data_IF_262169218522
#
_entry.id   IF_262169218522
#
_cell.length_a   1.000
_cell.length_b   1.000
_cell.length_c   1.000
_cell.angle_alpha   90.00
_cell.angle_beta   90.00
_cell.angle_gamma   90.00
#
_symmetry.space_group_name_H-M   'P 1'
#
loop_
_entity.id
_entity.type
_entity.pdbx_description
1 polymer ?
#
# COMPACT_ATOMS: atom_id res chain seq x y z
N UNK A 1 -17.22 -2.46 -25.55
CA UNK A 1 -16.00 -3.25 -25.08
C UNK A 1 -15.49 -3.53 -24.02
N UNK A 2 -15.16 -4.21 -23.18
CA UNK A 2 -13.96 -4.70 -22.37
C UNK A 2 -12.95 -5.10 -22.27
N UNK A 3 -11.60 -4.93 -21.86
CA UNK A 3 -10.70 -5.49 -22.35
C UNK A 3 -9.95 -5.43 -20.57
N UNK A 4 -9.38 -7.01 -20.50
CA UNK A 4 -9.00 -7.58 -19.30
C UNK A 4 -7.32 -7.14 -19.13
N UNK A 5 -7.19 -7.02 -17.96
CA UNK A 5 -5.09 -6.74 -17.86
C UNK A 5 -5.00 -7.69 -16.57
N UNK A 6 -3.69 -7.89 -16.67
CA UNK A 6 -2.91 -8.91 -15.84
C UNK A 6 -1.99 -7.92 -15.24
N UNK A 7 -1.82 -7.34 -13.79
CA UNK A 7 -0.97 -6.80 -13.16
C UNK A 7 -0.53 -7.49 -12.16
N UNK A 8 1.08 -6.95 -12.09
CA UNK A 8 1.82 -7.83 -10.52
C UNK A 8 2.56 -6.61 -10.06
N UNK A 9 2.82 -6.92 -8.47
CA UNK A 9 2.99 -6.00 -7.61
C UNK A 9 4.49 -6.15 -7.09
N UNK A 10 5.07 -5.06 -7.58
CA UNK A 10 7.28 -5.16 -7.23
C UNK A 10 6.97 -5.65 -5.42
N UNK A 11 6.42 -6.24 -5.38
CA UNK A 11 6.52 -7.14 -3.61
C UNK A 11 7.66 -7.94 -3.46
N UNK A 12 8.11 -8.72 -2.16
CA UNK A 12 8.80 -9.48 -2.08
C UNK A 12 8.32 -11.15 -2.58
N UNK A 13 7.36 -11.30 -2.46
CA UNK A 13 6.07 -12.36 -3.20
C UNK A 13 5.17 -11.69 -4.31
N UNK A 14 5.29 -11.17 -5.71
CA UNK A 14 5.05 -10.60 -6.36
C UNK A 14 3.62 -11.60 -6.66
N UNK A 15 2.36 -10.73 -6.23
CA UNK A 15 0.53 -11.18 -6.95
C UNK A 15 0.76 -10.76 -8.07
N UNK A 16 -0.03 -11.36 -8.99
CA UNK A 16 -0.79 -11.15 -10.03
C UNK A 16 -2.29 -10.77 -9.93
N UNK A 17 -2.70 -9.83 -9.97
CA UNK A 17 -4.23 -9.41 -10.27
C UNK A 17 -4.74 -9.17 -11.20
N UNK A 18 -6.09 -9.62 -11.83
CA UNK A 18 -6.77 -9.05 -13.08
C UNK A 18 -7.72 -8.72 -13.14
N UNK A 19 -7.44 -7.45 -14.00
CA UNK A 19 -9.00 -6.50 -13.23
C UNK A 19 -9.16 -6.02 -15.16
N UNK A 20 -10.75 -5.39 -15.11
CA UNK A 20 -11.31 -5.16 -16.37
C UNK A 20 -11.11 -3.88 -16.61
N UNK A 21 -11.05 -3.39 -17.75
CA UNK A 21 -11.38 -1.66 -18.20
C UNK A 21 -12.85 -1.88 -19.22
N UNK A 22 -13.82 -0.95 -18.54
CA UNK A 22 -15.12 -1.01 -19.60
C UNK A 22 -15.00 0.38 -20.09
N UNK A 23 -15.76 0.20 -21.59
CA UNK A 23 -15.44 1.33 -22.51
C UNK A 23 -14.46 1.33 -23.40
N UNK A 24 -14.32 1.51 -24.61
CA UNK A 24 -13.69 2.06 -25.64
C UNK A 24 -13.16 3.16 -25.37
N UNK A 25 -13.60 4.36 -25.00
CA UNK A 25 -13.26 5.75 -24.35
C UNK A 25 -11.97 5.38 -23.12
N UNK A 26 -13.00 4.80 -21.89
CA UNK A 26 -11.66 4.43 -20.75
C UNK A 26 -10.47 3.75 -21.18
N UNK A 27 -10.55 2.33 -21.91
CA UNK A 27 -9.60 1.61 -23.14
C UNK A 27 -8.33 2.35 -23.48
N UNK A 28 -9.19 3.70 -24.38
CA UNK A 28 -8.14 4.57 -25.72
C UNK A 28 -7.10 5.64 -24.20
N UNK A 29 -8.03 6.08 -23.50
CA UNK A 29 -7.64 7.55 -21.84
C UNK A 29 -6.50 6.88 -21.23
N UNK A 30 -7.02 5.36 -20.80
CA UNK A 30 -5.66 4.67 -20.18
C UNK A 30 -4.43 4.07 -20.92
N UNK A 31 -4.72 3.92 -21.88
CA UNK A 31 -3.76 3.71 -23.06
C UNK A 31 -2.35 2.18 -22.40
N UNK A 32 -3.23 1.37 -21.34
CA UNK A 32 -2.10 0.64 -20.77
C UNK A 32 -1.38 -0.24 -21.62
N UNK A 33 0.29 -0.41 -22.01
CA UNK A 33 0.89 -0.76 -22.45
C UNK A 33 1.78 -1.89 -21.38
N UNK A 34 2.26 -2.78 -21.76
CA UNK A 34 3.02 -4.33 -21.22
C UNK A 34 4.24 -3.43 -20.87
N UNK A 35 4.36 -3.82 -19.29
CA UNK A 35 5.98 -3.49 -18.90
C UNK A 35 5.81 -1.64 -17.95
N UNK A 36 4.40 -1.33 -17.88
CA UNK A 36 4.52 0.42 -17.26
C UNK A 36 3.80 -0.24 -16.12
N UNK A 37 4.65 0.72 -15.35
CA UNK A 37 4.04 0.70 -13.87
C UNK A 37 3.14 1.85 -13.73
N UNK A 38 2.43 1.10 -13.17
CA UNK A 38 0.47 1.75 -13.17
C UNK A 38 0.43 1.49 -11.86
N UNK A 39 -0.52 3.18 -11.03
CA UNK A 39 -1.50 2.90 -9.98
C UNK A 39 -2.79 2.89 -10.77
N UNK A 40 -3.53 1.70 -10.31
CA UNK A 40 -4.97 1.19 -10.85
C UNK A 40 -5.85 1.20 -9.52
N UNK A 41 -6.43 2.57 -9.72
CA UNK A 41 -7.82 2.13 -8.81
C UNK A 41 -9.08 1.55 -9.39
N UNK A 42 -9.69 0.52 -8.26
CA UNK A 42 -10.44 -0.06 -9.06
C UNK A 42 -11.61 -0.49 -7.95
N UNK A 43 -12.70 -0.74 -8.26
CA UNK A 43 -13.99 -0.97 -7.64
C UNK A 43 -14.44 -2.76 -7.32
N UNK A 44 -14.72 -2.94 -6.13
CA UNK A 44 -14.66 -4.61 -6.14
C UNK A 44 -16.55 -5.04 -6.15
N UNK A 45 -16.79 -5.61 -6.82
CA UNK A 45 -18.05 -6.16 -6.87
C UNK A 45 -18.74 -7.52 -7.15
N UNK A 46 -19.05 -8.07 -5.97
CA UNK A 46 -19.56 -9.41 -5.96
C UNK A 46 -20.52 -10.26 -6.90
N UNK A 47 -20.29 -10.97 -7.54
CA UNK A 47 -21.48 -11.82 -8.61
C UNK A 47 -21.90 -13.00 -7.92
N UNK A 48 -23.11 -13.68 -7.83
CA UNK A 48 -22.74 -14.89 -7.76
C UNK A 48 -23.36 -15.99 -9.46
N UNK A 49 -22.08 -16.36 -9.60
CA UNK A 49 -22.10 -17.39 -10.50
C UNK A 49 -22.07 -18.68 -10.19
N UNK A 50 -23.09 -19.59 -10.67
CA UNK A 50 -23.68 -21.29 -10.14
C UNK A 50 -22.99 -21.80 -8.81
N UNK A 51 -24.05 -20.81 -8.16
CA UNK A 51 -24.16 -20.93 -6.49
C UNK A 51 -22.20 -20.68 -6.10
N UNK A 52 -21.53 -20.43 -6.47
CA UNK A 52 -20.58 -19.47 -6.41
C UNK A 52 -20.78 -18.05 -6.30
N UNK A 53 -19.48 -17.20 -5.48
CA UNK A 53 -19.13 -15.88 -5.37
C UNK A 53 -17.57 -15.63 -6.15
N UNK A 54 -18.10 -14.78 -7.06
CA UNK A 54 -16.47 -14.73 -7.50
C UNK A 54 -16.32 -12.66 -7.55
N UNK A 55 -15.63 -12.25 -7.21
CA UNK A 55 -15.21 -10.46 -7.39
C UNK A 55 -14.75 -10.47 -8.56
N UNK A 56 -15.56 -8.89 -8.98
CA UNK A 56 -15.62 -8.17 -10.73
C UNK A 56 -14.39 -7.39 -10.29
N UNK A 57 -13.16 -7.27 -10.59
CA UNK A 57 -12.40 -6.02 -10.00
C UNK A 57 -12.89 -5.42 -11.32
N UNK A 58 -13.10 -3.85 -11.66
CA UNK A 58 -13.31 -2.51 -12.45
C UNK A 58 -12.60 -2.01 -11.98
N UNK A 59 -11.66 -1.33 -13.18
CA UNK A 59 -10.35 -0.32 -12.72
C UNK A 59 -11.06 1.29 -13.37
N UNK A 60 -11.54 1.91 -12.52
CA UNK A 60 -12.40 3.56 -12.89
C UNK A 60 -10.89 4.48 -13.07
N UNK A 61 -9.95 4.42 -12.59
CA UNK A 61 -9.26 5.15 -12.28
C UNK A 61 -7.47 4.34 -12.84
N UNK A 62 -6.60 5.15 -13.89
CA UNK A 62 -5.00 4.60 -13.63
C UNK A 62 -4.16 6.01 -13.66
N UNK A 63 -3.35 5.78 -13.11
CA UNK A 63 -2.21 6.73 -12.84
C UNK A 63 -1.11 6.24 -12.92
N UNK A 64 -0.19 6.64 -14.51
CA UNK A 64 1.38 6.18 -14.25
C UNK A 64 2.03 7.09 -13.50
N UNK A 65 2.80 6.34 -13.14
CA UNK A 65 4.27 7.15 -12.82
C UNK A 65 4.94 7.15 -14.22
N UNK A 66 4.99 8.98 -14.29
CA UNK A 66 5.91 9.68 -14.96
C UNK A 66 7.08 9.79 -13.92
N UNK A 67 8.23 8.54 -14.60
CA UNK A 67 9.41 8.72 -14.11
C UNK A 67 9.89 10.46 -13.43
N UNK A 68 9.65 10.94 -12.98
CA UNK A 68 9.91 12.72 -12.40
C UNK A 68 9.36 13.10 -11.18
N UNK A 69 8.90 12.55 -10.24
CA UNK A 69 8.57 12.73 -8.66
C UNK A 69 9.49 11.50 -7.73
N UNK A 70 10.75 12.79 -7.21
CA UNK A 70 11.87 12.37 -6.50
C UNK A 70 10.80 12.15 -5.02
N UNK A 71 10.83 10.67 -4.46
CA UNK A 71 10.83 10.13 -3.49
C UNK A 71 11.84 10.76 -2.79
N UNK A 72 11.59 11.55 -2.37
CA UNK A 72 12.52 12.25 -0.90
C UNK A 72 11.89 11.76 0.04
N UNK A 73 13.07 10.34 0.91
CA UNK A 73 12.52 9.91 1.88
C UNK A 73 12.50 11.31 3.29
N UNK A 74 11.32 11.60 3.63
CA UNK A 74 11.01 12.37 4.58
C UNK A 74 11.36 11.43 5.76
N UNK A 75 12.75 11.93 6.04
CA UNK A 75 13.02 11.82 7.47
C UNK A 75 12.32 12.05 8.56
N UNK A 76 11.72 11.05 9.40
CA UNK A 76 10.49 11.79 10.59
C UNK A 76 11.41 12.44 11.19
N UNK A 77 10.59 14.10 11.65
CA UNK A 77 11.58 14.92 12.76
C UNK A 77 10.86 14.18 14.21
N UNK A 78 12.15 13.72 14.51
CA UNK A 78 11.87 13.29 16.10
C UNK A 78 11.60 14.58 16.81
N UNK A 79 10.19 14.73 17.24
CA UNK A 79 9.92 15.67 18.52
C UNK A 79 10.36 15.61 19.38
N UNK A 80 11.19 16.39 19.87
CA UNK A 80 11.60 16.50 21.19
C UNK A 80 10.83 17.05 22.12
N UNK A 81 10.36 16.20 23.37
CA UNK A 81 9.59 17.02 24.81
C UNK A 81 10.11 18.02 25.27
N UNK A 82 9.05 19.05 25.51
CA UNK A 82 9.71 19.84 27.01
C UNK A 82 10.00 19.34 27.93
N UNK A 83 10.81 19.69 29.05
CA UNK A 83 11.02 18.96 30.38
C UNK A 83 10.07 20.16 31.55
N UNK A 84 9.49 19.54 32.41
CA UNK A 84 8.98 20.28 33.45
C UNK A 84 9.24 19.48 34.42
N UNK A 85 9.45 20.14 35.49
CA UNK A 85 10.22 19.89 36.69
C UNK A 85 9.35 19.38 38.26
N UNK A 86 10.04 18.41 38.66
CA UNK A 86 10.72 18.01 40.19
C UNK A 86 9.13 17.38 41.02
N UNK A 87 8.95 16.63 42.15
CA UNK A 87 8.62 16.01 43.32
C UNK A 87 7.11 14.88 43.24
N UNK A 88 7.80 13.38 43.44
CA UNK A 88 8.12 13.56 45.10
C UNK A 88 7.93 11.69 44.26
N UNK A 89 9.21 11.93 46.13
CA UNK A 89 9.42 9.76 45.53
C UNK A 89 8.86 8.75 46.39
N UNK A 90 8.80 7.72 45.39
CA UNK A 90 8.05 6.43 45.81
C UNK A 90 9.02 5.32 45.86
N UNK A 91 9.85 4.93 46.83
CA UNK A 91 11.15 4.20 47.25
C UNK A 91 10.11 2.49 47.52
N UNK A 92 10.61 1.80 47.08
CA UNK A 92 10.30 0.48 47.15
C UNK A 92 10.56 -0.66 45.79
N UNK A 93 11.27 -2.04 45.48
CA UNK A 93 12.43 -2.31 46.03
C UNK A 93 12.81 -3.62 44.87
N UNK A 94 13.70 -3.72 44.49
CA UNK A 94 13.62 -4.65 43.49
C UNK A 94 15.28 -4.62 42.74
N UNK A 95 16.42 -4.40 43.72
CA UNK A 95 17.61 -4.93 43.15
C UNK A 95 17.58 -6.43 43.40
N UNK A 96 18.15 -7.08 42.61
CA UNK A 96 18.86 -8.16 42.10
C UNK A 96 19.23 -8.16 40.96
N UNK A 97 20.81 -8.68 40.99
CA UNK A 97 21.67 -9.06 39.77
C UNK A 97 22.07 -8.16 38.38
N UNK A 98 23.21 -6.93 38.85
CA UNK A 98 24.19 -7.33 38.89
C UNK A 98 25.07 -8.45 37.75
N UNK A 99 25.83 -7.94 37.20
CA UNK A 99 26.95 -8.64 36.40
C UNK A 99 26.68 -9.52 35.47
N UNK A 100 27.20 -9.24 34.10
CA UNK A 100 27.26 -10.15 33.27
C UNK A 100 28.44 -9.46 32.06
N UNK A 101 29.70 -9.66 31.94
CA UNK A 101 30.86 -9.95 31.20
C UNK A 101 30.84 -9.61 29.87
N UNK A 102 31.18 -9.02 28.85
CA UNK A 102 31.71 -9.59 27.45
C UNK A 102 33.09 -8.73 27.70
#
# INVERSE_FOLDING_TARGET
>A
KVQEYVMENHDQYPRKMCFSVFGADKIEQFNIQLNEELTVSFDIDARQWQDRWFNSIRAWKVERHTAGGTFVPTSFPTSTPPPNPTDTPEFTQGDTNDDLPF
#
